data_IF_081371828301
#
_entry.id   IF_081371828301
#
_cell.length_a   1.000
_cell.length_b   1.000
_cell.length_c   1.000
_cell.angle_alpha   90.00
_cell.angle_beta   90.00
_cell.angle_gamma   90.00
#
_symmetry.space_group_name_H-M   'P 1'
#
loop_
_entity.id
_entity.type
_entity.pdbx_description
1 polymer ?
#
# COMPACT_ATOMS: atom_id res chain seq x y z
N UNK A 1 -75.40 -24.83 -9.98
CA UNK A 1 -75.18 -25.14 -8.69
C UNK A 1 -73.94 -26.35 -8.95
N UNK A 2 -72.79 -26.05 -9.13
CA UNK A 2 -71.54 -27.20 -8.76
C UNK A 2 -70.75 -27.42 -8.08
N UNK A 3 -71.35 -28.45 -7.49
CA UNK A 3 -71.17 -29.41 -6.00
C UNK A 3 -69.78 -29.08 -6.15
N UNK A 4 -68.80 -29.21 -4.94
CA UNK A 4 -67.25 -29.39 -4.25
C UNK A 4 -67.00 -31.04 -4.13
N UNK A 5 -66.10 -31.50 -4.93
CA UNK A 5 -65.20 -33.03 -4.75
C UNK A 5 -63.92 -32.07 -4.50
N UNK A 6 -63.70 -32.54 -3.09
CA UNK A 6 -61.80 -32.62 -3.11
C UNK A 6 -61.03 -34.16 -2.94
N UNK A 7 -59.88 -33.98 -4.11
CA UNK A 7 -59.24 -35.36 -3.39
C UNK A 7 -57.66 -35.19 -2.81
N UNK A 8 -57.38 -35.48 -1.76
CA UNK A 8 -55.82 -35.16 -1.42
C UNK A 8 -55.07 -36.38 -1.83
N UNK A 9 -54.03 -35.70 -2.34
CA UNK A 9 -52.98 -37.35 -2.43
C UNK A 9 -51.37 -36.54 -2.44
N UNK A 10 -51.10 -36.74 -1.01
CA UNK A 10 -49.70 -37.01 -0.39
C UNK A 10 -48.84 -36.17 -0.91
N UNK A 11 -48.35 -35.21 -0.13
CA UNK A 11 -47.04 -34.25 -0.81
C UNK A 11 -45.56 -35.49 -0.12
N UNK A 12 -45.07 -36.14 -1.03
CA UNK A 12 -44.18 -37.11 -0.18
C UNK A 12 -42.93 -35.60 -0.11
N UNK A 13 -42.55 -35.77 1.25
CA UNK A 13 -41.58 -34.75 1.12
C UNK A 13 -39.93 -35.26 0.69
N UNK A 14 -39.51 -34.96 -0.64
CA UNK A 14 -37.96 -34.95 -0.93
C UNK A 14 -36.81 -34.29 0.49
N UNK A 15 -36.70 -34.98 0.88
CA UNK A 15 -35.48 -34.28 1.74
C UNK A 15 -34.45 -33.57 1.07
N UNK A 16 -34.22 -32.42 0.23
CA UNK A 16 -32.73 -32.22 -0.65
C UNK A 16 -31.81 -32.18 0.39
N UNK A 17 -31.48 -33.54 0.95
CA UNK A 17 -29.84 -32.56 1.69
C UNK A 17 -29.15 -31.93 1.06
N UNK A 18 -29.08 -30.79 1.84
CA UNK A 18 -27.92 -29.42 1.56
C UNK A 18 -26.72 -30.18 0.91
N UNK A 19 -26.73 -30.26 -0.45
CA UNK A 19 -25.47 -30.16 -1.24
C UNK A 19 -24.96 -29.14 -0.77
N UNK A 20 -23.17 -29.40 -0.35
CA UNK A 20 -22.66 -28.11 -0.34
C UNK A 20 -22.39 -27.05 -1.22
N UNK A 21 -22.36 -26.22 -1.07
CA UNK A 21 -21.84 -25.02 -2.43
C UNK A 21 -20.51 -25.39 -2.18
N UNK A 22 -20.52 -26.59 -3.17
CA UNK A 22 -19.02 -26.51 -3.89
C UNK A 22 -18.68 -25.16 -4.38
N UNK A 23 -17.72 -24.19 -4.04
CA UNK A 23 -16.70 -23.63 -4.42
C UNK A 23 -16.61 -23.98 -6.24
N UNK A 24 -16.95 -22.97 -7.11
CA UNK A 24 -16.44 -23.78 -8.33
C UNK A 24 -14.79 -23.54 -8.59
N UNK A 25 -13.88 -24.05 -8.31
CA UNK A 25 -12.80 -24.08 -8.77
C UNK A 25 -12.97 -23.94 -10.35
N UNK A 26 -11.77 -23.15 -10.94
CA UNK A 26 -11.43 -23.16 -12.68
C UNK A 26 -11.41 -24.00 -13.20
N UNK A 27 -12.20 -24.33 -13.84
CA UNK A 27 -11.73 -26.06 -14.72
C UNK A 27 -11.03 -25.53 -16.26
N UNK A 28 -9.64 -25.31 -16.36
CA UNK A 28 -8.98 -24.66 -17.81
C UNK A 28 -9.18 -25.84 -18.82
N UNK A 29 -10.04 -26.91 -18.85
CA UNK A 29 -10.50 -27.95 -19.99
C UNK A 29 -11.63 -27.12 -20.43
N UNK A 30 -12.48 -26.54 -19.61
CA UNK A 30 -14.10 -26.26 -19.89
C UNK A 30 -14.07 -24.74 -19.88
N UNK A 31 -13.30 -23.82 -19.49
CA UNK A 31 -13.26 -22.19 -19.77
C UNK A 31 -12.96 -22.23 -21.66
N UNK A 32 -13.04 -21.07 -22.07
CA UNK A 32 -13.10 -20.62 -23.28
C UNK A 32 -12.59 -19.46 -24.11
N UNK A 33 -12.12 -18.58 -22.90
CA UNK A 33 -11.52 -17.24 -22.79
C UNK A 33 -9.77 -17.50 -23.70
N UNK A 34 -9.59 -18.09 -23.28
CA UNK A 34 -7.55 -18.84 -23.16
C UNK A 34 -7.50 -19.54 -23.42
N UNK A 35 -5.98 -19.96 -24.06
CA UNK A 35 -6.03 -21.62 -23.77
C UNK A 35 -5.17 -22.09 -22.93
N UNK A 36 -6.06 -23.68 -22.88
CA UNK A 36 -5.90 -24.69 -21.71
C UNK A 36 -4.33 -24.64 -21.44
N UNK A 37 -3.40 -24.55 -21.82
CA UNK A 37 -2.00 -24.20 -21.46
C UNK A 37 -1.31 -22.91 -20.30
N UNK A 38 -2.43 -21.83 -20.83
CA UNK A 38 -2.27 -20.15 -20.35
C UNK A 38 -3.62 -19.86 -18.99
N UNK A 39 -4.55 -21.18 -19.28
CA UNK A 39 -5.20 -21.22 -17.32
C UNK A 39 -4.26 -22.54 -17.09
N UNK A 40 -3.68 -22.85 -17.13
CA UNK A 40 -3.01 -23.75 -16.24
C UNK A 40 -1.71 -23.22 -15.92
N UNK A 41 -1.12 -22.16 -16.68
CA UNK A 41 -0.14 -21.77 -16.13
C UNK A 41 -0.49 -19.83 -15.02
N UNK A 42 -1.63 -20.05 -15.34
CA UNK A 42 -2.15 -19.32 -14.03
C UNK A 42 -2.76 -19.71 -13.00
N UNK A 43 -3.28 -20.88 -13.79
CA UNK A 43 -3.87 -21.55 -11.97
C UNK A 43 -1.95 -22.20 -11.10
N UNK A 44 -0.97 -22.63 -12.00
CA UNK A 44 0.64 -22.42 -11.66
C UNK A 44 0.81 -21.37 -10.57
N UNK A 45 0.75 -20.24 -11.28
CA UNK A 45 1.14 -18.85 -10.52
C UNK A 45 0.52 -19.07 -8.47
N UNK A 46 -0.89 -18.69 -8.90
CA UNK A 46 -1.89 -19.39 -8.19
C UNK A 46 -1.55 -20.04 -6.88
N UNK A 47 -1.20 -21.06 -7.60
CA UNK A 47 -1.18 -22.35 -6.33
C UNK A 47 0.61 -22.13 -5.92
N UNK A 48 1.40 -22.02 -6.87
CA UNK A 48 3.11 -21.62 -6.27
C UNK A 48 3.21 -20.51 -5.41
N UNK A 49 2.71 -19.32 -5.36
CA UNK A 49 2.36 -18.13 -4.53
C UNK A 49 1.41 -17.62 -3.63
N UNK A 50 1.00 -19.00 -2.93
CA UNK A 50 0.09 -19.09 -1.61
C UNK A 50 -1.43 -18.16 -2.09
N UNK A 51 -1.64 -18.26 -3.03
CA UNK A 51 -3.03 -18.01 -3.76
C UNK A 51 -4.40 -17.35 -2.71
N UNK A 52 -4.19 -18.51 -2.00
CA UNK A 52 -5.07 -18.62 -1.23
C UNK A 52 -5.28 -17.25 0.15
N UNK A 53 -3.81 -16.85 0.32
CA UNK A 53 -3.68 -15.40 1.30
C UNK A 53 -3.54 -14.38 0.75
N UNK A 54 -3.87 -14.08 -0.59
CA UNK A 54 -3.67 -13.11 -1.69
C UNK A 54 -5.03 -12.20 -0.55
N UNK A 55 -4.47 -10.51 -1.13
CA UNK A 55 -5.12 -9.91 -0.51
C UNK A 55 -6.26 -9.50 -0.97
N UNK A 56 -6.90 -9.50 -1.89
CA UNK A 56 -8.18 -9.51 -2.63
C UNK A 56 -8.75 -10.86 -3.01
N UNK A 57 -8.64 -11.75 -2.63
CA UNK A 57 -8.95 -13.52 -2.85
C UNK A 57 -10.31 -13.26 -2.82
N UNK A 58 -11.01 -12.72 -2.59
CA UNK A 58 -12.51 -12.76 -2.39
C UNK A 58 -13.73 -11.96 -3.58
N UNK A 59 -12.46 -10.71 -3.59
CA UNK A 59 -13.03 -9.72 -5.50
C UNK A 59 -12.23 -10.47 -6.23
N UNK A 60 -11.39 -10.99 -6.35
CA UNK A 60 -9.94 -11.21 -7.52
C UNK A 60 -10.71 -12.61 -8.36
N UNK A 61 -11.43 -13.02 -8.36
CA UNK A 61 -12.04 -14.52 -9.44
C UNK A 61 -10.95 -15.47 -9.26
N UNK A 62 -9.83 -15.58 -9.11
CA UNK A 62 -9.00 -16.59 -9.12
C UNK A 62 -9.48 -17.84 -8.88
N UNK A 63 -9.36 -18.83 -9.34
CA UNK A 63 -9.45 -20.46 -8.92
C UNK A 63 -11.00 -20.22 -8.20
N UNK A 64 -11.64 -19.39 -8.43
CA UNK A 64 -13.33 -19.37 -8.13
C UNK A 64 -14.22 -18.91 -9.02
N UNK A 65 -14.12 -18.28 -10.83
CA UNK A 65 -14.71 -18.56 -11.37
C UNK A 65 -14.04 -19.05 -13.05
N UNK A 66 -14.73 -19.57 -13.75
CA UNK A 66 -14.56 -20.50 -14.83
C UNK A 66 -13.97 -19.30 -16.09
N UNK A 67 -13.81 -18.17 -15.77
CA UNK A 67 -13.47 -16.43 -16.67
C UNK A 67 -12.60 -15.67 -16.22
N UNK A 68 -10.77 -17.23 -17.05
CA UNK A 68 -9.58 -16.19 -16.82
C UNK A 68 -9.31 -14.83 -16.80
N UNK A 69 -9.86 -14.09 -18.01
CA UNK A 69 -9.89 -12.74 -18.07
C UNK A 69 -10.45 -11.88 -17.90
N UNK A 70 -11.78 -12.27 -16.25
CA UNK A 70 -12.46 -11.42 -15.70
C UNK A 70 -11.60 -11.09 -14.36
N UNK A 71 -10.48 -11.87 -14.14
CA UNK A 71 -9.54 -12.56 -12.64
C UNK A 71 -9.14 -11.26 -12.82
N UNK A 72 -9.40 -10.36 -11.23
CA UNK A 72 -8.40 -9.29 -10.98
C UNK A 72 -7.11 -8.93 -11.64
N UNK A 73 -6.66 -8.72 -12.15
CA UNK A 73 -4.82 -8.20 -12.43
C UNK A 73 -4.36 -9.10 -13.69
N UNK A 74 -5.67 -9.64 -14.42
CA UNK A 74 -5.42 -10.16 -15.91
C UNK A 74 -5.92 -9.59 -17.17
N UNK A 75 -5.65 -9.38 -18.15
CA UNK A 75 -5.68 -8.58 -19.79
C UNK A 75 -5.70 -9.75 -20.53
N UNK A 76 -6.71 -9.69 -21.47
CA UNK A 76 -6.64 -10.44 -22.48
C UNK A 76 -7.02 -10.09 -24.15
N UNK A 77 -6.17 -10.46 -24.32
CA UNK A 77 -6.60 -9.71 -25.95
C UNK A 77 -6.67 -11.03 -27.11
N UNK A 78 -7.69 -11.04 -28.01
CA UNK A 78 -8.07 -12.33 -28.95
C UNK A 78 -7.46 -13.35 -28.35
N UNK A 79 -8.37 -13.40 -27.17
CA UNK A 79 -8.31 -14.80 -26.45
C UNK A 79 -6.55 -15.09 -25.86
N UNK A 80 -5.78 -14.72 -25.33
CA UNK A 80 -4.93 -14.42 -25.07
C UNK A 80 -4.63 -14.04 -23.69
N UNK A 81 -3.77 -14.24 -22.85
CA UNK A 81 -3.27 -13.12 -21.73
C UNK A 81 -2.08 -12.50 -22.31
N UNK A 82 -2.32 -11.30 -22.17
CA UNK A 82 -1.46 -9.98 -22.79
C UNK A 82 -0.46 -9.59 -21.29
N UNK A 83 -1.89 -9.31 -20.34
CA UNK A 83 -0.73 -8.55 -18.87
C UNK A 83 -1.21 -9.33 -18.05
N UNK A 84 -0.35 -9.56 -16.80
CA UNK A 84 -0.43 -9.80 -15.20
C UNK A 84 0.08 -8.30 -14.83
N UNK A 85 -1.18 -8.23 -13.99
CA UNK A 85 -0.68 -6.75 -12.62
C UNK A 85 -0.98 -7.30 -11.50
N UNK A 86 -0.01 -7.61 -10.72
CA UNK A 86 -0.31 -8.57 -9.63
C UNK A 86 0.61 -7.80 -8.32
N UNK A 87 1.03 -6.68 -8.46
CA UNK A 87 1.70 -5.91 -7.50
C UNK A 87 1.13 -5.34 -6.48
N UNK A 88 1.72 -5.72 -5.17
CA UNK A 88 0.80 -5.35 -3.55
C UNK A 88 -0.08 -6.23 -3.04
N UNK A 89 -0.05 -7.71 -3.30
CA UNK A 89 -0.91 -8.61 -3.58
C UNK A 89 -0.78 -9.33 -2.15
N UNK A 90 0.71 -9.57 -1.49
CA UNK A 90 1.02 -10.24 -0.58
C UNK A 90 1.15 -12.04 -1.69
N UNK A 91 1.77 -12.02 -2.78
CA UNK A 91 1.92 -13.07 -3.27
C UNK A 91 3.38 -13.49 -2.74
N UNK A 92 3.59 -15.06 -2.02
CA UNK A 92 4.30 -15.45 -1.26
C UNK A 92 4.57 -16.97 -1.77
N UNK A 93 6.11 -17.28 -2.28
CA UNK A 93 6.63 -18.20 -2.78
C UNK A 93 7.01 -18.01 -4.04
N UNK A 94 7.85 -18.91 -4.82
CA UNK A 94 8.28 -19.33 -5.79
C UNK A 94 7.43 -18.66 -7.14
N UNK A 95 8.16 -17.70 -8.45
CA UNK A 95 7.80 -17.81 -9.56
C UNK A 95 7.76 -18.94 -9.99
N UNK A 96 6.94 -19.48 -10.90
CA UNK A 96 6.66 -21.05 -11.64
C UNK A 96 6.72 -20.27 -12.96
N UNK A 97 6.65 -21.08 -13.65
CA UNK A 97 7.03 -21.11 -15.27
C UNK A 97 5.98 -20.63 -16.19
N UNK A 98 6.01 -19.41 -17.28
CA UNK A 98 5.17 -18.12 -17.64
C UNK A 98 5.78 -18.89 -18.69
N UNK A 99 6.53 -19.69 -19.45
CA UNK A 99 6.52 -19.52 -20.86
C UNK A 99 5.31 -20.12 -21.46
N UNK A 100 4.22 -20.66 -21.00
CA UNK A 100 3.24 -20.58 -21.87
C UNK A 100 2.09 -19.47 -22.48
N UNK A 101 2.97 -18.04 -21.61
CA UNK A 101 2.02 -17.22 -21.47
C UNK A 101 2.78 -16.18 -23.10
N UNK A 102 2.46 -17.39 -24.44
CA UNK A 102 3.37 -16.29 -25.39
C UNK A 102 3.06 -14.84 -25.91
N UNK A 103 2.08 -14.59 -25.28
CA UNK A 103 1.35 -13.16 -26.11
C UNK A 103 1.51 -12.45 -24.75
N UNK A 104 2.23 -12.63 -23.69
CA UNK A 104 2.34 -11.77 -22.44
C UNK A 104 3.22 -10.63 -22.81
N UNK A 105 2.76 -9.55 -22.79
CA UNK A 105 3.00 -7.76 -22.74
C UNK A 105 3.60 -7.30 -21.47
N UNK A 106 3.05 -7.33 -20.58
CA UNK A 106 3.57 -7.07 -19.19
C UNK A 106 3.58 -8.01 -18.09
N UNK A 107 4.22 -7.48 -17.46
CA UNK A 107 4.64 -8.62 -16.03
C UNK A 107 4.89 -7.70 -15.08
N UNK A 108 3.65 -7.43 -13.88
CA UNK A 108 4.05 -6.48 -12.80
C UNK A 108 3.79 -7.64 -11.64
N UNK A 109 4.37 -7.94 -11.25
CA UNK A 109 4.65 -8.85 -9.77
C UNK A 109 5.31 -7.75 -8.58
N UNK A 110 5.57 -6.56 -8.77
CA UNK A 110 6.30 -5.77 -7.75
C UNK A 110 5.21 -5.72 -6.59
N UNK A 111 6.48 -5.28 -5.48
CA UNK A 111 5.73 -5.44 -4.04
C UNK A 111 5.25 -6.42 -3.42
N UNK A 112 5.59 -7.69 -3.31
CA UNK A 112 5.59 -9.30 -3.00
C UNK A 112 5.92 -9.59 -2.09
N UNK A 113 6.11 -10.75 -1.80
CA UNK A 113 6.89 -11.47 -1.22
C UNK A 113 7.36 -12.77 -1.81
N UNK A 114 7.54 -12.92 -3.27
CA UNK A 114 8.11 -14.09 -3.79
C UNK A 114 9.49 -14.02 -3.97
N UNK A 115 9.84 -15.41 -3.54
CA UNK A 115 11.29 -15.63 -2.73
C UNK A 115 11.56 -17.27 -3.98
N UNK A 116 13.29 -17.30 -3.31
CA UNK A 116 13.88 -18.47 -3.89
C UNK A 116 14.42 -17.74 -5.55
N UNK A 117 14.28 -19.15 -6.23
CA UNK A 117 15.45 -18.53 -7.10
C UNK A 117 14.38 -18.15 -8.52
N UNK A 118 15.04 -16.77 -9.21
CA UNK A 118 14.46 -16.61 -10.61
C UNK A 118 14.90 -17.51 -11.73
N UNK A 119 14.65 -18.06 -12.57
CA UNK A 119 15.07 -18.35 -13.41
C UNK A 119 14.47 -17.58 -14.92
N UNK A 120 15.18 -16.61 -15.72
CA UNK A 120 14.53 -15.61 -16.89
C UNK A 120 13.97 -16.57 -18.18
N UNK A 121 14.38 -17.54 -18.24
CA UNK A 121 14.15 -18.96 -18.94
C UNK A 121 12.86 -19.13 -19.28
N UNK A 122 12.25 -18.80 -17.76
CA UNK A 122 10.83 -19.29 -17.36
C UNK A 122 9.91 -18.16 -17.57
N UNK A 123 10.12 -16.93 -18.40
CA UNK A 123 9.58 -15.84 -18.51
C UNK A 123 9.52 -15.56 -20.16
N UNK A 124 8.18 -15.19 -21.09
CA UNK A 124 7.86 -15.21 -22.14
C UNK A 124 8.82 -14.01 -22.88
N UNK A 125 9.29 -14.53 -23.97
CA UNK A 125 9.99 -13.21 -24.39
C UNK A 125 9.46 -12.34 -25.31
N UNK A 126 8.06 -12.63 -25.51
CA UNK A 126 7.28 -11.05 -25.92
C UNK A 126 6.73 -10.21 -24.66
N UNK A 127 7.46 -9.79 -23.62
CA UNK A 127 7.55 -9.34 -22.87
C UNK A 127 7.92 -7.82 -23.29
N UNK A 128 7.01 -6.76 -23.16
CA UNK A 128 7.89 -5.49 -23.54
C UNK A 128 7.84 -4.40 -21.81
N UNK A 129 7.18 -4.95 -20.75
CA UNK A 129 7.51 -4.48 -19.58
C UNK A 129 7.62 -4.99 -18.71
N UNK A 130 8.63 -5.69 -17.58
CA UNK A 130 8.67 -6.67 -16.52
C UNK A 130 9.22 -5.55 -15.18
N UNK A 131 8.55 -6.17 -14.09
CA UNK A 131 8.03 -5.62 -12.83
C UNK A 131 8.10 -6.40 -11.66
N UNK A 132 9.06 -7.21 -11.08
CA UNK A 132 9.73 -7.69 -10.16
C UNK A 132 10.33 -7.16 -9.23
N UNK A 133 10.23 -6.02 -8.91
CA UNK A 133 10.98 -4.82 -7.58
C UNK A 133 10.26 -5.46 -6.38
N UNK A 134 10.92 -5.09 -5.21
CA UNK A 134 10.41 -5.10 -3.91
C UNK A 134 10.30 -6.73 -3.65
N UNK A 135 10.94 -7.43 -3.90
CA UNK A 135 10.57 -8.99 -3.60
C UNK A 135 11.93 -9.78 -2.86
N UNK A 136 11.63 -10.81 -2.47
CA UNK A 136 12.16 -11.67 -2.18
C UNK A 136 13.14 -12.76 -2.68
N UNK A 137 13.72 -12.55 -4.26
CA UNK A 137 14.19 -13.38 -5.62
C UNK A 137 15.74 -13.14 -5.13
N UNK A 138 15.89 -14.53 -5.49
CA UNK A 138 17.25 -14.89 -5.39
C UNK A 138 18.14 -15.45 -6.66
N UNK A 139 19.25 -15.50 -6.76
CA UNK A 139 19.88 -16.17 -8.43
C UNK A 139 20.88 -14.81 -9.08
N UNK A 140 21.09 -15.40 -9.95
CA UNK A 140 22.41 -14.66 -10.81
C UNK A 140 21.31 -13.62 -11.41
N UNK A 141 21.72 -12.37 -11.76
CA UNK A 141 20.98 -11.34 -12.79
C UNK A 141 20.70 -11.66 -13.92
N UNK A 142 19.50 -11.66 -14.94
CA UNK A 142 19.76 -12.36 -16.09
C UNK A 142 20.70 -11.67 -17.13
N UNK A 143 20.51 -12.67 -18.08
CA UNK A 143 20.65 -11.93 -19.59
C UNK A 143 19.70 -11.75 -20.47
N UNK A 144 19.15 -10.51 -20.50
CA UNK A 144 17.87 -10.07 -21.16
C UNK A 144 18.18 -10.11 -22.54
N UNK A 145 19.26 -10.30 -23.45
CA UNK A 145 19.27 -9.66 -24.61
C UNK A 145 18.33 -10.87 -25.86
N UNK A 146 17.75 -11.66 -25.15
CA UNK A 146 17.02 -12.17 -25.38
C UNK A 146 15.24 -11.93 -25.88
N UNK A 147 15.28 -10.76 -25.26
CA UNK A 147 13.88 -9.97 -24.76
C UNK A 147 13.84 -8.79 -25.69
N UNK A 148 13.85 -9.36 -27.32
CA UNK A 148 13.78 -8.11 -28.04
C UNK A 148 13.00 -7.01 -28.41
N UNK A 149 11.66 -7.05 -27.50
CA UNK A 149 10.50 -6.08 -27.40
C UNK A 149 10.63 -5.44 -25.98
N UNK A 150 11.31 -6.12 -25.11
CA UNK A 150 11.69 -5.48 -23.76
C UNK A 150 12.18 -3.84 -23.94
N UNK A 151 11.09 -3.02 -23.46
CA UNK A 151 11.04 -1.52 -23.06
C UNK A 151 11.32 -1.20 -21.63
N UNK A 152 10.71 -2.03 -21.27
CA UNK A 152 10.86 -1.64 -19.39
C UNK A 152 11.16 -2.62 -18.70
N UNK A 153 11.98 -2.56 -17.56
CA UNK A 153 12.41 -3.80 -16.66
C UNK A 153 12.98 -2.40 -15.69
N UNK A 154 12.54 -3.65 -14.41
CA UNK A 154 12.52 -3.15 -13.10
C UNK A 154 12.52 -4.46 -12.18
N UNK A 155 13.78 -5.05 -11.68
CA UNK A 155 13.96 -5.88 -11.12
C UNK A 155 14.48 -5.93 -9.39
N UNK A 156 14.50 -4.17 -9.43
CA UNK A 156 15.06 -3.68 -7.69
C UNK A 156 14.54 -4.19 -6.43
N UNK A 157 15.24 -4.09 -5.41
CA UNK A 157 15.28 -4.12 -4.36
C UNK A 157 14.80 -6.12 -3.93
N UNK A 158 15.47 -6.67 -4.48
CA UNK A 158 15.41 -8.03 -4.18
C UNK A 158 16.78 -8.82 -3.95
N UNK A 159 16.92 -9.65 -3.93
CA UNK A 159 18.61 -10.49 -3.68
C UNK A 159 18.83 -11.18 -4.56
N UNK A 160 18.84 -10.46 -5.44
CA UNK A 160 19.78 -11.19 -7.23
C UNK A 160 21.38 -10.42 -6.88
N UNK A 161 22.23 -11.40 -7.73
CA UNK A 161 23.68 -11.25 -7.73
C UNK A 161 24.12 -10.86 -9.00
N UNK A 162 25.35 -10.25 -9.15
CA UNK A 162 25.66 -10.51 -10.49
C UNK A 162 25.07 -9.07 -11.50
N UNK A 163 25.31 -9.12 -12.88
CA UNK A 163 25.13 -7.77 -13.49
C UNK A 163 24.31 -8.47 -14.91
N UNK A 164 23.22 -7.82 -15.00
CA UNK A 164 21.95 -8.09 -15.84
C UNK A 164 22.19 -7.41 -17.22
N UNK A 165 22.46 -8.67 -18.41
CA UNK A 165 22.75 -7.37 -19.67
C UNK A 165 21.60 -7.41 -20.30
N UNK A 166 21.25 -6.13 -21.01
CA UNK A 166 20.04 -5.62 -21.32
C UNK A 166 20.28 -5.91 -22.78
N UNK A 167 18.96 -6.35 -23.49
CA UNK A 167 18.47 -6.04 -24.62
C UNK A 167 19.06 -4.70 -25.65
N UNK A 168 19.56 -4.94 -27.09
CA UNK A 168 19.91 -3.41 -27.42
C UNK A 168 18.89 -2.31 -27.19
N UNK A 169 17.66 -2.59 -27.44
CA UNK A 169 16.71 -1.96 -26.71
C UNK A 169 16.92 -1.02 -26.41
N UNK A 170 17.24 -1.70 -24.85
CA UNK A 170 17.58 -0.69 -22.93
C UNK A 170 18.76 -0.52 -22.97
N UNK A 171 20.16 -0.88 -24.02
CA UNK A 171 21.14 -0.84 -23.82
C UNK A 171 21.15 0.92 -23.82
N UNK A 172 22.03 1.57 -23.53
CA UNK A 172 22.27 3.17 -23.04
C UNK A 172 23.05 3.69 -24.08
N UNK A 173 22.08 3.93 -24.88
CA UNK A 173 23.03 5.09 -25.92
C UNK A 173 22.03 6.13 -26.74
N UNK A 174 22.43 7.43 -26.25
CA UNK A 174 20.98 8.41 -26.51
C UNK A 174 19.85 8.50 -26.83
N UNK A 175 18.88 8.22 -25.68
CA UNK A 175 17.19 8.25 -25.81
C UNK A 175 17.14 8.75 -24.52
N UNK A 176 15.70 10.00 -24.79
CA UNK A 176 15.55 10.22 -23.95
C UNK A 176 14.53 9.86 -23.02
N UNK A 177 14.48 8.51 -22.74
CA UNK A 177 13.81 7.82 -21.78
C UNK A 177 12.24 7.99 -21.65
N UNK A 178 11.29 7.69 -21.23
CA UNK A 178 9.83 7.65 -20.95
C UNK A 178 9.53 8.09 -19.54
N UNK A 179 8.61 8.31 -18.75
CA UNK A 179 7.91 9.08 -18.17
C UNK A 179 6.97 7.67 -17.50
N UNK A 180 7.17 7.21 -16.39
CA UNK A 180 6.46 6.17 -15.53
C UNK A 180 5.80 6.68 -14.35
N UNK A 181 4.73 6.41 -13.68
CA UNK A 181 4.52 6.26 -12.37
C UNK A 181 5.51 5.74 -11.51
N UNK A 182 5.40 6.18 -10.37
CA UNK A 182 6.48 5.85 -9.33
C UNK A 182 6.08 4.22 -8.72
N UNK A 183 4.54 4.45 -8.96
CA UNK A 183 3.88 3.33 -8.02
C UNK A 183 2.38 3.20 -9.03
N UNK A 184 1.98 1.96 -8.91
CA UNK A 184 0.92 1.40 -10.04
C UNK A 184 -0.28 1.22 -9.12
N UNK A 185 -0.62 1.07 -7.88
CA UNK A 185 -1.31 1.16 -7.32
C UNK A 185 -1.62 1.96 -5.51
N UNK A 186 -2.23 3.09 -6.03
CA UNK A 186 -2.19 4.29 -5.16
C UNK A 186 -3.31 4.16 -4.45
N UNK A 187 -3.20 3.85 -3.51
CA UNK A 187 -4.48 4.47 -2.36
C UNK A 187 -4.84 5.35 -1.38
N UNK A 188 -5.57 5.98 -1.43
CA UNK A 188 -6.05 6.97 -0.87
C UNK A 188 -6.97 7.47 -0.26
N UNK A 189 -7.31 7.58 1.20
CA UNK A 189 -8.48 7.63 1.60
C UNK A 189 -9.39 8.54 1.26
N UNK A 190 -10.47 8.93 1.03
CA UNK A 190 -11.28 9.80 0.53
C UNK A 190 -11.19 11.09 1.55
N UNK A 191 -10.37 11.04 2.65
CA UNK A 191 -10.52 12.34 3.74
C UNK A 191 -8.90 12.69 3.95
N UNK A 192 -7.83 12.02 3.20
CA UNK A 192 -6.88 12.63 2.90
C UNK A 192 -6.55 13.92 2.23
N UNK A 193 -7.65 14.04 1.67
CA UNK A 193 -7.47 15.85 0.86
C UNK A 193 -7.08 15.75 -0.43
N UNK A 194 -5.27 15.63 0.20
CA UNK A 194 -4.66 16.08 -0.85
C UNK A 194 -3.36 15.15 -0.86
N UNK A 195 -3.32 14.50 -2.44
CA UNK A 195 -2.80 13.25 -2.92
C UNK A 195 -1.51 13.45 -3.21
N UNK A 196 -0.43 13.31 -3.16
CA UNK A 196 0.88 13.63 -4.46
C UNK A 196 0.99 12.02 -5.03
N UNK A 197 1.33 12.43 -6.16
CA UNK A 197 1.66 11.41 -7.37
C UNK A 197 2.96 11.55 -8.12
N UNK A 198 3.25 10.19 -7.72
CA UNK A 198 5.00 10.74 -8.25
C UNK A 198 5.60 9.96 -9.40
N UNK A 199 6.09 10.71 -10.51
CA UNK A 199 6.69 9.70 -11.80
C UNK A 199 7.90 10.47 -11.88
N UNK A 200 8.35 9.41 -12.55
CA UNK A 200 9.73 8.78 -12.76
C UNK A 200 10.14 8.81 -14.60
N UNK A 201 11.41 9.20 -14.35
CA UNK A 201 12.33 8.91 -16.29
C UNK A 201 12.93 7.64 -16.07
N UNK A 202 12.73 6.73 -16.95
CA UNK A 202 13.13 5.60 -17.28
C UNK A 202 13.77 5.13 -18.52
N UNK A 203 14.97 4.43 -18.78
CA UNK A 203 14.92 4.41 -19.98
C UNK A 203 16.14 5.12 -20.54
N UNK A 204 15.78 6.12 -20.12
CA UNK A 204 17.10 7.48 -20.65
C UNK A 204 17.12 8.68 -19.86
N UNK A 205 18.48 9.84 -20.30
CA UNK A 205 18.32 11.01 -19.61
C UNK A 205 18.88 11.98 -20.42
N UNK A 206 18.90 11.62 -22.10
CA UNK A 206 18.87 12.39 -23.30
C UNK A 206 17.96 12.95 -23.80
N UNK A 207 17.97 14.40 -23.75
CA UNK A 207 17.16 15.56 -24.36
C UNK A 207 16.08 15.64 -23.28
N UNK A 208 14.96 16.78 -24.05
CA UNK A 208 13.77 17.54 -23.04
C UNK A 208 12.91 16.01 -23.43
N UNK A 209 12.02 15.49 -22.32
CA UNK A 209 10.64 14.53 -22.49
C UNK A 209 9.62 16.07 -21.45
N UNK A 210 8.90 15.69 -21.98
CA UNK A 210 7.47 17.01 -21.59
C UNK A 210 6.19 16.04 -21.69
N UNK A 211 5.52 15.60 -20.50
CA UNK A 211 4.37 14.15 -20.11
C UNK A 211 3.51 15.19 -19.68
N UNK A 212 2.11 15.43 -20.06
CA UNK A 212 0.79 16.00 -19.48
C UNK A 212 -0.02 14.54 -18.79
N UNK A 213 -0.26 15.08 -17.83
CA UNK A 213 -1.61 14.47 -16.84
C UNK A 213 -2.67 14.91 -17.19
N UNK A 214 -3.54 14.01 -17.09
CA UNK A 214 -5.02 14.06 -16.40
C UNK A 214 -5.87 12.90 -16.03
N UNK A 215 -6.76 13.40 -15.05
CA UNK A 215 -7.59 12.65 -14.49
C UNK A 215 -8.87 12.39 -15.08
N UNK A 216 -9.34 11.35 -15.32
CA UNK A 216 -10.59 10.39 -15.99
C UNK A 216 -11.42 9.02 -14.61
N UNK A 217 -12.40 9.78 -14.81
CA UNK A 217 -13.37 9.41 -13.53
C UNK A 217 -13.85 8.10 -13.94
N UNK A 218 -13.68 6.81 -13.42
CA UNK A 218 -13.99 5.90 -13.25
C UNK A 218 -15.17 5.47 -12.68
N UNK A 219 -15.03 4.43 -11.68
CA UNK A 219 -16.41 4.80 -10.87
C UNK A 219 -16.72 5.85 -9.44
N UNK A 220 -15.54 6.30 -9.56
CA UNK A 220 -14.92 7.71 -8.57
C UNK A 220 -15.52 8.81 -9.91
N UNK A 221 -16.20 9.79 -9.21
CA UNK A 221 -17.10 11.18 -10.31
C UNK A 221 -16.41 12.14 -9.97
N UNK A 222 -15.31 13.00 -10.90
CA UNK A 222 -15.05 13.85 -10.41
C UNK A 222 -15.84 14.92 -10.38
N UNK A 223 -15.55 16.17 -9.35
CA UNK A 223 -16.42 16.77 -8.91
C UNK A 223 -17.31 16.66 -7.53
N UNK A 224 -17.14 15.16 -7.30
CA UNK A 224 -18.07 14.26 -6.01
C UNK A 224 -16.90 13.91 -5.28
N UNK A 225 -16.07 13.10 -6.03
CA UNK A 225 -14.63 12.34 -5.26
C UNK A 225 -13.69 12.56 -5.16
N UNK A 226 -13.23 13.95 -6.47
CA UNK A 226 -12.18 13.93 -6.66
C UNK A 226 -12.24 14.97 -7.82
N UNK A 227 -11.26 16.25 -7.63
CA UNK A 227 -10.89 17.49 -8.26
C UNK A 227 -10.36 16.81 -9.51
N UNK A 228 -10.79 17.61 -10.91
CA UNK A 228 -10.20 17.09 -12.10
C UNK A 228 -8.71 17.88 -11.96
N UNK A 229 -7.93 16.99 -12.20
CA UNK A 229 -6.36 17.53 -12.14
C UNK A 229 -5.53 17.34 -13.50
N UNK A 230 -5.35 18.37 -14.34
CA UNK A 230 -4.20 18.17 -15.06
C UNK A 230 -3.27 19.33 -15.69
N UNK A 231 -2.19 18.90 -15.78
CA UNK A 231 -1.12 19.80 -16.21
C UNK A 231 -0.17 18.63 -16.93
N UNK A 232 1.34 19.22 -17.01
CA UNK A 232 2.48 18.57 -17.38
C UNK A 232 3.62 18.54 -16.47
N UNK A 233 4.78 17.52 -16.53
CA UNK A 233 5.98 17.27 -15.32
C UNK A 233 6.99 17.53 -16.97
N UNK A 234 7.87 17.91 -17.18
CA UNK A 234 9.29 18.30 -17.54
C UNK A 234 10.66 17.89 -17.02
N UNK A 235 11.26 16.99 -18.04
CA UNK A 235 13.00 16.64 -18.02
C UNK A 235 13.61 17.28 -18.65
N UNK A 236 14.42 18.26 -18.68
CA UNK A 236 16.07 18.35 -19.41
C UNK A 236 16.91 17.46 -19.49
N UNK A 237 17.94 17.47 -20.37
CA UNK A 237 18.98 16.62 -20.44
C UNK A 237 19.69 16.42 -18.84
N UNK A 238 19.75 15.14 -18.68
CA UNK A 238 20.40 14.87 -17.30
C UNK A 238 19.60 14.76 -16.25
N UNK A 239 18.34 15.47 -15.99
CA UNK A 239 17.41 15.46 -15.54
C UNK A 239 17.10 14.31 -15.25
N UNK A 240 17.37 13.15 -14.07
CA UNK A 240 17.16 11.95 -13.51
C UNK A 240 16.21 12.26 -12.21
N UNK A 241 15.86 13.25 -11.26
CA UNK A 241 14.58 13.62 -10.14
C UNK A 241 13.85 13.08 -10.37
N UNK A 242 13.04 12.49 -9.61
CA UNK A 242 11.42 12.47 -9.31
C UNK A 242 10.53 13.69 -9.40
N UNK A 243 9.62 13.70 -9.75
CA UNK A 243 8.58 14.23 -10.18
C UNK A 243 7.35 14.65 -9.73
N UNK A 244 6.45 15.53 -9.20
CA UNK A 244 5.43 14.76 -8.33
C UNK A 244 4.01 16.35 -8.71
N UNK A 245 2.94 15.68 -8.55
CA UNK A 245 1.89 16.79 -8.73
C UNK A 245 0.50 16.44 -7.56
N UNK A 246 -0.12 16.97 -7.21
CA UNK A 246 -0.87 17.17 -6.52
C UNK A 246 -2.44 16.17 -7.50
N UNK A 247 -3.24 15.95 -6.46
CA UNK A 247 -4.56 15.34 -6.49
C UNK A 247 -5.27 16.21 -5.27
N UNK A 248 -6.65 16.65 -5.28
CA UNK A 248 -7.36 16.96 -4.59
C UNK A 248 -8.88 15.27 -4.20
N UNK A 249 -8.58 15.18 -3.17
CA UNK A 249 -10.04 14.11 -2.88
C UNK A 249 -10.83 14.87 -2.48
N UNK A 250 -11.85 14.60 -2.39
CA UNK A 250 -12.83 15.01 -1.91
C UNK A 250 -13.79 14.18 -1.17
N UNK A 251 -13.73 14.27 0.41
CA UNK A 251 -14.20 13.51 1.19
C UNK A 251 -15.91 14.01 1.95
N UNK A 252 -16.60 13.12 1.70
CA UNK A 252 -18.12 13.32 2.12
C UNK A 252 -18.89 11.97 3.18
N UNK A 253 -19.70 11.98 3.58
CA UNK A 253 -20.00 11.21 4.67
C UNK A 253 -20.92 10.13 4.15
N UNK A 254 -21.01 9.37 2.91
CA UNK A 254 -21.99 8.38 2.33
C UNK A 254 -21.17 7.39 2.16
N UNK A 255 -21.64 5.96 3.02
CA UNK A 255 -20.88 4.96 2.85
C UNK A 255 -20.88 4.72 1.66
N UNK A 256 -19.83 4.29 0.70
CA UNK A 256 -19.65 4.52 -0.35
C UNK A 256 -18.61 3.06 -0.62
N UNK A 257 -18.85 2.22 -1.56
CA UNK A 257 -17.80 1.26 -1.76
C UNK A 257 -16.56 2.09 -2.10
N UNK A 258 -15.48 1.09 -2.15
CA UNK A 258 -14.04 1.98 -2.80
C UNK A 258 -14.36 2.50 -4.20
N UNK A 259 -13.97 3.09 -4.49
CA UNK A 259 -14.34 3.84 -5.62
C UNK A 259 -13.15 4.51 -6.82
N UNK A 260 -12.74 4.22 -8.09
CA UNK A 260 -11.42 4.03 -8.86
C UNK A 260 -11.85 5.42 -9.35
N UNK A 261 -9.97 5.76 -10.00
CA UNK A 261 -10.57 6.94 -10.89
C UNK A 261 -9.03 6.57 -11.69
N UNK A 262 -8.94 7.04 -12.86
CA UNK A 262 -7.78 6.80 -13.65
C UNK A 262 -6.37 7.82 -13.62
N UNK A 263 -5.89 8.19 -13.57
CA UNK A 263 -4.52 9.14 -14.43
C UNK A 263 -3.89 8.13 -15.68
N UNK A 264 -3.74 9.16 -16.48
CA UNK A 264 -2.98 8.91 -17.81
C UNK A 264 -1.70 9.88 -18.03
N UNK A 265 -0.96 9.50 -18.11
CA UNK A 265 0.55 10.21 -18.54
C UNK A 265 0.28 10.01 -20.30
N UNK A 266 0.70 10.84 -20.88
CA UNK A 266 0.51 11.10 -22.37
C UNK A 266 1.89 12.40 -23.17
N UNK A 267 2.86 12.00 -23.87
CA UNK A 267 3.28 12.42 -24.83
C UNK A 267 2.83 12.71 -26.23
N UNK A 268 2.72 14.05 -26.83
CA UNK A 268 1.82 14.56 -27.61
C UNK A 268 0.68 14.14 -27.35
N UNK A 269 -0.09 12.83 -27.93
CA UNK A 269 -1.48 12.48 -28.41
C UNK A 269 -1.33 11.00 -27.96
N UNK A 270 0.09 10.48 -27.52
CA UNK A 270 -0.11 8.87 -27.21
C UNK A 270 -0.38 9.12 -25.70
N UNK A 271 -0.90 8.04 -25.61
CA UNK A 271 -0.77 7.57 -23.67
C UNK A 271 0.49 6.38 -23.77
N UNK A 272 1.42 6.93 -23.07
CA UNK A 272 2.57 6.30 -22.42
C UNK A 272 2.34 5.79 -21.22
N UNK A 273 1.58 5.82 -20.46
CA UNK A 273 1.15 5.11 -18.57
C UNK A 273 0.24 5.41 -18.55
N UNK A 274 -0.45 4.60 -17.22
CA UNK A 274 -1.97 4.79 -16.61
C UNK A 274 -1.83 4.21 -15.43
N UNK A 275 -2.16 5.08 -14.30
CA UNK A 275 -2.37 4.60 -12.95
C UNK A 275 -3.92 4.42 -12.75
N UNK A 276 -4.35 3.85 -11.95
CA UNK A 276 -5.24 4.06 -11.34
C UNK A 276 -5.08 3.87 -10.26
N UNK A 277 -6.06 5.11 -9.37
CA UNK A 277 -6.16 5.23 -7.92
C UNK A 277 -7.47 4.84 -7.34
N UNK A 278 -7.12 3.97 -6.23
CA UNK A 278 -8.36 3.65 -5.47
C UNK A 278 -8.61 4.73 -4.08
N UNK A 279 -9.81 5.18 -4.16
CA UNK A 279 -10.37 5.90 -3.05
C UNK A 279 -11.04 5.19 -2.23
N UNK A 280 -10.53 5.07 -1.12
CA UNK A 280 -11.09 4.20 -0.24
C UNK A 280 -11.85 4.54 1.11
N UNK A 281 -13.52 4.46 0.68
CA UNK A 281 -14.44 5.39 1.83
C UNK A 281 -14.15 4.45 3.30
N UNK A 282 -13.57 6.01 3.63
CA UNK A 282 -13.62 5.38 5.14
C UNK A 282 -14.58 5.81 6.19
N UNK A 283 -16.02 6.01 5.61
CA UNK A 283 -17.10 6.16 5.90
C UNK A 283 -17.61 4.66 6.68
N UNK A 284 -18.84 4.40 7.67
CA UNK A 284 -19.05 3.49 8.47
C UNK A 284 -20.64 3.21 8.48
N UNK A 285 -21.36 2.29 7.97
CA UNK A 285 -22.82 1.93 8.51
C UNK A 285 -22.94 1.83 10.03
N UNK A 286 -23.51 2.30 10.40
CA UNK A 286 -23.73 2.19 11.74
C UNK A 286 -25.10 1.56 12.11
N UNK A 287 -25.49 0.48 13.25
CA UNK A 287 -26.67 -0.45 13.27
C UNK A 287 -27.36 0.27 14.42
N UNK A 288 -28.63 0.68 14.34
CA UNK A 288 -29.47 1.56 15.36
C UNK A 288 -29.62 0.22 16.61
N UNK A 289 -29.72 0.58 17.37
CA UNK A 289 -30.74 0.02 18.58
C UNK A 289 -31.42 1.00 19.04
N UNK A 290 -32.81 0.69 19.14
CA UNK A 290 -34.00 2.18 19.15
C UNK A 290 -34.78 0.63 20.28
N UNK A 291 -35.15 1.14 21.70
CA UNK A 291 -35.96 0.06 22.20
C UNK A 291 -37.67 -0.18 22.35
N UNK A 292 -38.24 -1.24 21.93
CA UNK A 292 -39.60 -1.61 21.40
C UNK A 292 -40.63 -0.80 21.42
N UNK A 293 -41.42 -0.95 20.32
CA UNK A 293 -42.30 -1.89 19.74
C UNK A 293 -42.29 -1.83 18.19
N UNK A 294 -41.92 -2.81 16.88
CA UNK A 294 -42.31 -2.72 15.72
C UNK A 294 -42.44 -1.78 14.48
N UNK A 295 -42.55 -1.52 13.17
CA UNK A 295 -40.98 -2.55 12.84
C UNK A 295 -40.44 -1.97 11.92
N UNK A 296 -38.93 -1.99 11.88
CA UNK A 296 -38.33 -1.56 10.93
C UNK A 296 -37.71 -0.22 11.02
N UNK A 297 -36.31 0.05 10.71
CA UNK A 297 -35.64 1.18 10.49
C UNK A 297 -34.31 1.13 10.88
N UNK A 298 -33.40 1.42 10.50
CA UNK A 298 -31.86 1.35 10.81
C UNK A 298 -31.14 2.93 10.89
N UNK A 299 -30.55 3.05 12.06
CA UNK A 299 -29.84 4.23 12.54
C UNK A 299 -28.18 3.86 12.61
N UNK A 300 -27.50 4.85 12.17
CA UNK A 300 -26.20 4.74 12.30
C UNK A 300 -25.74 5.40 14.10
N UNK A 301 -24.39 4.53 14.40
CA UNK A 301 -23.97 5.30 15.45
C UNK A 301 -22.25 6.06 14.84
N UNK A 302 -22.46 7.02 14.25
CA UNK A 302 -21.13 7.56 14.17
C UNK A 302 -20.65 8.04 15.31
N UNK A 303 -19.01 8.23 15.39
CA UNK A 303 -18.84 8.43 16.58
C UNK A 303 -18.62 10.61 16.47
N UNK A 304 -18.93 11.07 17.78
CA UNK A 304 -18.93 12.28 17.73
C UNK A 304 -18.21 13.67 17.34
N UNK A 305 -18.63 14.70 17.04
CA UNK A 305 -17.45 15.12 16.85
C UNK A 305 -16.97 15.49 18.17
N UNK A 306 -15.51 15.61 18.42
CA UNK A 306 -14.81 15.82 19.87
C UNK A 306 -15.11 17.86 20.23
N UNK A 307 -15.46 17.63 21.48
CA UNK A 307 -15.54 18.97 22.50
C UNK A 307 -14.24 19.49 22.21
N UNK A 308 -14.23 20.91 21.62
CA UNK A 308 -12.84 21.30 21.39
C UNK A 308 -12.74 22.76 22.74
N UNK A 309 -13.74 22.93 23.79
CA UNK A 309 -13.80 23.74 24.42
C UNK A 309 -13.62 22.57 25.98
N UNK A 310 -12.89 21.45 26.13
CA UNK A 310 -12.73 20.78 27.33
C UNK A 310 -10.86 20.58 27.43
N UNK A 311 -10.78 20.80 28.59
CA UNK A 311 -9.20 20.68 29.22
C UNK A 311 -9.08 19.07 29.01
N UNK A 312 -10.48 18.19 29.56
CA UNK A 312 -10.17 16.47 29.49
C UNK A 312 -11.27 15.93 28.06
N UNK A 313 -10.47 15.01 27.75
CA UNK A 313 -11.93 14.14 26.63
C UNK A 313 -11.30 13.12 27.36
N UNK A 314 -12.71 12.22 27.46
CA UNK A 314 -13.09 10.67 28.23
C UNK A 314 -13.71 10.06 27.14
N UNK A 315 -14.47 10.66 26.14
CA UNK A 315 -15.41 10.17 25.19
C UNK A 315 -14.13 9.67 23.47
N UNK A 316 -15.03 8.72 22.68
CA UNK A 316 -14.42 8.46 21.51
C UNK A 316 -15.07 9.58 21.04
N UNK A 317 -14.43 9.98 20.02
CA UNK A 317 -14.44 11.70 19.02
C UNK A 317 -13.56 11.46 17.57
N UNK A 318 -14.12 12.40 16.86
CA UNK A 318 -13.56 12.55 15.79
C UNK A 318 -13.20 14.24 15.70
N UNK A 319 -11.78 14.68 15.81
CA UNK A 319 -11.23 16.14 16.21
C UNK A 319 -11.56 17.09 14.65
N UNK A 320 -11.59 16.04 13.39
CA UNK A 320 -11.70 16.54 12.35
C UNK A 320 -10.55 17.80 11.91
N UNK A 321 -9.59 17.40 12.18
CA UNK A 321 -8.69 18.40 11.49
C UNK A 321 -8.35 19.73 12.37
N UNK A 322 -9.24 19.58 13.92
CA UNK A 322 -9.01 20.90 14.67
C UNK A 322 -8.38 20.75 15.62
N UNK A 323 -8.12 22.06 16.12
CA UNK A 323 -6.97 22.29 16.61
C UNK A 323 -7.43 22.33 18.37
N UNK A 324 -6.57 20.91 19.24
CA UNK A 324 -6.77 21.31 20.62
C UNK A 324 -6.65 22.70 21.45
N UNK A 325 -6.94 22.51 22.15
CA UNK A 325 -7.06 23.90 23.42
C UNK A 325 -5.33 23.02 23.88
N UNK A 326 -5.00 23.83 24.54
CA UNK A 326 -3.10 23.70 25.13
C UNK A 326 -3.64 23.35 26.26
N UNK A 327 -2.80 22.00 26.96
CA UNK A 327 -2.76 21.26 27.90
C UNK A 327 -4.31 20.55 28.17
N UNK A 328 -4.86 19.92 26.94
CA UNK A 328 -5.88 18.66 26.87
C UNK A 328 -5.37 17.22 27.38
N UNK A 329 -6.14 17.12 28.19
CA UNK A 329 -5.82 15.19 28.58
C UNK A 329 -6.89 14.72 27.89
N UNK A 330 -6.11 13.61 27.02
CA UNK A 330 -7.09 12.55 26.36
C UNK A 330 -6.97 11.10 27.56
N UNK A 331 -8.37 11.25 28.09
CA UNK A 331 -8.24 10.22 29.07
C UNK A 331 -8.40 8.71 28.72
N UNK A 332 -7.69 7.66 29.90
CA UNK A 332 -7.39 6.32 29.22
C UNK A 332 -8.66 5.16 28.05
N UNK A 333 -9.83 5.76 28.29
CA UNK A 333 -10.55 5.20 27.73
C UNK A 333 -11.42 6.04 26.44
N UNK A 334 -10.41 7.15 25.94
CA UNK A 334 -10.63 8.27 25.01
C UNK A 334 -10.13 7.38 23.88
N UNK A 335 -10.53 7.83 22.65
CA UNK A 335 -9.96 7.25 21.55
C UNK A 335 -10.41 8.57 20.38
N UNK A 336 -9.68 9.33 20.39
CA UNK A 336 -9.21 10.47 19.22
C UNK A 336 -8.92 10.60 17.85
N UNK A 337 -9.57 10.92 17.15
CA UNK A 337 -8.78 10.77 15.73
C UNK A 337 -8.79 11.75 14.91
N UNK A 338 -7.57 12.26 14.46
CA UNK A 338 -7.58 14.03 13.58
C UNK A 338 -7.42 14.71 14.50
N UNK A 339 -7.04 14.65 15.77
CA UNK A 339 -6.90 16.12 16.45
C UNK A 339 -5.51 16.75 15.70
N UNK A 340 -5.15 17.95 15.96
CA UNK A 340 -4.13 18.89 15.70
C UNK A 340 -3.90 19.40 17.15
N UNK A 341 -2.57 19.45 17.17
CA UNK A 341 -2.05 19.76 18.56
C UNK A 341 -0.87 20.95 18.04
N UNK A 342 -1.06 22.35 18.41
CA UNK A 342 -0.67 23.67 18.44
C UNK A 342 0.61 23.70 19.79
N UNK A 343 0.05 23.33 20.90
CA UNK A 343 0.81 23.40 22.14
C UNK A 343 0.23 21.78 22.89
N UNK A 344 1.40 21.90 24.17
CA UNK A 344 1.15 20.67 24.83
C UNK A 344 -0.10 20.06 25.12
N UNK A 345 -0.42 19.05 25.25
CA UNK A 345 -1.19 17.75 25.36
C UNK A 345 -0.63 16.67 25.96
N UNK A 346 -1.79 15.93 26.88
CA UNK A 346 -1.19 14.68 27.46
C UNK A 346 -1.99 13.28 27.06
N UNK A 347 -1.82 12.20 26.87
CA UNK A 347 -2.80 11.12 26.28
C UNK A 347 -2.73 10.20 27.03
N UNK A 348 -3.65 9.65 27.40
CA UNK A 348 -3.55 8.58 28.10
C UNK A 348 -4.38 7.35 27.54
N UNK A 349 -5.05 8.00 26.49
CA UNK A 349 -5.74 6.88 25.74
C UNK A 349 -5.55 6.19 24.05
N UNK A 350 -6.10 6.53 23.14
CA UNK A 350 -5.94 6.27 21.72
C UNK A 350 -5.80 7.68 21.03
N UNK A 351 -4.69 8.20 20.43
CA UNK A 351 -4.88 8.75 19.42
C UNK A 351 -4.65 8.19 18.01
N UNK A 352 -4.99 8.64 17.12
CA UNK A 352 -4.70 8.40 15.89
C UNK A 352 -4.77 9.05 14.61
N UNK A 353 -4.02 9.20 13.19
CA UNK A 353 -4.11 9.98 12.49
C UNK A 353 -3.98 11.23 12.46
N UNK A 354 -3.40 11.83 13.61
CA UNK A 354 -3.29 13.25 14.66
C UNK A 354 -1.96 13.82 13.59
N UNK A 355 -1.99 15.43 13.92
CA UNK A 355 -0.60 15.89 13.94
C UNK A 355 -0.20 16.68 14.57
N UNK A 356 0.92 16.88 15.26
CA UNK A 356 1.34 17.71 16.16
C UNK A 356 2.46 18.78 15.60
N UNK A 357 1.65 19.88 16.09
CA UNK A 357 2.64 20.83 15.35
C UNK A 357 4.03 21.19 15.77
N UNK A 358 4.92 22.33 15.56
CA UNK A 358 6.03 22.34 15.73
C UNK A 358 5.65 23.29 16.98
N UNK A 359 6.71 23.20 18.21
CA UNK A 359 6.15 23.65 19.54
C UNK A 359 4.78 23.07 20.54
N UNK A 360 4.99 21.96 19.70
CA UNK A 360 3.65 21.59 20.55
C UNK A 360 4.42 19.86 21.22
N UNK A 361 4.11 19.50 22.45
CA UNK A 361 4.55 17.95 22.90
C UNK A 361 3.34 17.64 23.56
N UNK A 362 2.87 16.29 22.64
CA UNK A 362 1.89 15.31 23.32
C UNK A 362 2.87 14.17 23.62
N UNK A 363 2.18 13.86 25.34
CA UNK A 363 3.25 12.63 25.78
C UNK A 363 1.74 11.77 26.10
N UNK A 364 2.44 10.28 26.25
CA UNK A 364 1.74 9.44 26.55
C UNK A 364 1.19 8.42 25.83
N UNK A 365 0.22 7.36 26.33
CA UNK A 365 -1.20 6.66 25.73
C UNK A 365 -0.62 5.84 24.80
N UNK A 366 -1.78 5.59 23.54
CA UNK A 366 -1.15 4.76 22.36
C UNK A 366 -1.62 5.55 21.48
N UNK A 367 -0.02 6.09 20.63
CA UNK A 367 -0.30 6.34 19.10
C UNK A 367 -0.84 5.12 17.62
N UNK A 368 -1.37 5.48 17.07
CA UNK A 368 -2.19 4.28 15.60
C UNK A 368 -2.31 5.32 14.47
N UNK A 369 -2.47 4.64 13.38
CA UNK A 369 -2.49 5.28 12.39
C UNK A 369 -1.52 6.02 11.78
N UNK A 370 -1.40 6.75 11.04
CA UNK A 370 -0.75 8.16 10.34
C UNK A 370 -0.17 8.98 11.28
N UNK A 371 0.72 9.15 11.70
CA UNK A 371 1.02 10.60 12.91
C UNK A 371 2.25 11.18 11.83
N UNK A 372 1.55 12.93 11.95
CA UNK A 372 2.61 13.54 11.01
C UNK A 372 2.99 14.04 12.79
N UNK A 373 4.33 14.31 12.71
CA UNK A 373 5.10 14.86 14.04
C UNK A 373 6.21 16.04 13.25
N UNK A 374 5.76 17.47 13.74
CA UNK A 374 6.58 18.46 13.43
C UNK A 374 7.13 19.01 15.24
N UNK A 375 6.38 18.33 16.25
CA UNK A 375 6.54 18.46 17.14
C UNK A 375 7.91 17.67 18.40
N UNK A 376 6.87 17.52 18.99
CA UNK A 376 7.48 16.62 20.07
C UNK A 376 6.43 15.29 20.72
N UNK A 377 6.94 14.54 20.46
CA UNK A 377 6.36 13.06 20.71
C UNK A 377 7.17 12.35 21.87
N UNK A 378 6.00 12.15 23.05
CA UNK A 378 7.08 11.49 24.12
C UNK A 378 6.14 10.04 25.31
N UNK A 379 6.98 9.48 25.22
CA UNK A 379 6.44 8.32 26.40
C UNK A 379 5.13 7.21 26.23
N UNK A 380 5.28 6.97 24.38
CA UNK A 380 3.80 6.34 23.75
C UNK A 380 4.59 4.84 23.59
N UNK A 381 3.03 4.25 23.34
CA UNK A 381 2.92 2.98 22.45
C UNK A 381 2.19 3.33 20.95
N UNK A 382 3.88 2.42 20.10
CA UNK A 382 2.81 3.12 19.18
C UNK A 382 2.31 1.45 18.28
N UNK A 383 1.19 1.43 17.70
CA UNK A 383 0.81 0.23 17.37
C UNK A 383 -0.05 0.67 15.54
N UNK A 384 0.46 2.02 15.16
CA UNK A 384 0.36 2.48 14.04
C UNK A 384 0.93 1.95 12.57
N UNK A 385 1.22 2.63 11.54
CA UNK A 385 1.21 2.76 10.47
C UNK A 385 2.58 3.26 10.49
N UNK A 386 2.74 4.20 10.66
CA UNK A 386 4.42 5.37 10.42
C UNK A 386 4.04 6.61 11.16
N UNK A 387 5.38 6.47 11.92
CA UNK A 387 5.45 8.18 13.11
C UNK A 387 6.72 8.79 11.69
N UNK A 388 6.49 10.78 10.90
CA UNK A 388 7.19 10.95 10.37
C UNK A 388 7.40 12.32 10.77
N UNK A 389 8.63 12.64 11.50
CA UNK A 389 9.27 14.43 11.45
C UNK A 389 9.25 13.82 12.85
N UNK A 390 9.85 15.32 13.38
CA UNK A 390 10.04 16.00 14.70
C UNK A 390 10.76 15.51 15.66
N UNK A 391 10.50 15.57 16.82
CA UNK A 391 11.42 14.81 17.96
C UNK A 391 10.37 13.72 18.26
N UNK A 392 10.73 12.43 18.50
CA UNK A 392 10.61 11.86 19.95
C UNK A 392 11.16 11.38 21.22
N UNK A 393 11.10 11.67 22.23
CA UNK A 393 11.44 11.68 23.88
C UNK A 393 10.90 10.58 24.64
N UNK A 394 11.93 9.88 25.24
CA UNK A 394 11.27 8.92 26.60
C UNK A 394 11.50 7.81 25.94
N UNK A 395 10.64 6.95 26.40
CA UNK A 395 10.36 5.60 26.10
C UNK A 395 9.14 4.87 25.17
N UNK A 396 9.42 5.04 24.16
CA UNK A 396 8.93 4.42 22.72
C UNK A 396 9.37 2.98 22.34
N UNK A 397 7.46 2.40 22.31
CA UNK A 397 7.52 0.72 22.21
C UNK A 397 6.51 1.07 21.17
N UNK A 398 7.53 0.18 20.11
CA UNK A 398 6.44 -0.05 18.82
C UNK A 398 5.92 -1.27 18.72
N UNK A 399 5.11 -1.81 18.64
CA UNK A 399 4.08 -2.87 19.10
C UNK A 399 2.99 -2.90 17.90
N UNK A 400 3.31 -2.40 16.80
CA UNK A 400 2.83 -2.61 15.22
C UNK A 400 2.55 -3.92 14.62
N UNK A 401 1.63 -4.67 15.01
CA UNK A 401 1.44 -5.61 14.26
C UNK A 401 1.66 -5.27 12.18
N UNK A 402 1.43 -4.38 11.90
CA UNK A 402 1.65 -4.42 10.62
C UNK A 402 2.67 -3.61 10.38
N UNK A 403 4.00 -3.62 10.63
CA UNK A 403 5.59 -3.44 10.16
C UNK A 403 5.29 -1.64 10.86
N UNK A 404 5.06 -1.11 11.46
CA UNK A 404 5.19 0.08 12.04
C UNK A 404 5.91 0.99 12.12
N UNK A 405 6.79 2.06 11.64
CA UNK A 405 8.00 2.24 10.96
C UNK A 405 7.86 4.12 11.28
N UNK A 406 9.20 4.20 12.12
CA UNK A 406 9.57 5.58 12.07
C UNK A 406 10.35 6.55 10.72
N UNK A 407 10.16 7.14 10.73
CA UNK A 407 10.73 8.25 9.39
C UNK A 407 11.39 9.80 9.70
N UNK A 408 12.57 9.82 9.64
CA UNK A 408 13.07 11.14 9.70
C UNK A 408 13.00 12.10 10.96
N UNK A 409 13.26 11.34 12.22
CA UNK A 409 13.15 11.59 13.39
C UNK A 409 14.23 12.04 14.24
N UNK A 410 14.40 13.16 14.94
CA UNK A 410 14.67 13.53 15.77
C UNK A 410 14.71 12.79 16.80
N UNK A 411 15.93 12.02 17.82
CA UNK A 411 15.66 11.77 19.32
C UNK A 411 16.20 12.61 20.28
N UNK A 412 14.97 12.72 21.21
CA UNK A 412 16.02 13.74 22.28
C UNK A 412 16.43 13.02 23.18
N UNK A 413 18.00 13.36 23.83
CA UNK A 413 18.52 12.91 25.14
C UNK A 413 18.08 11.74 25.86
N UNK A 414 18.41 10.86 25.79
CA UNK A 414 18.33 9.52 26.60
C UNK A 414 16.52 8.88 26.20
N UNK A 415 16.18 9.07 24.93
CA UNK A 415 15.13 8.14 24.35
C UNK A 415 15.89 7.23 24.00
N UNK A 416 14.35 5.95 24.24
CA UNK A 416 14.21 4.97 24.28
C UNK A 416 13.80 4.13 23.66
N UNK A 417 13.86 3.57 21.95
CA UNK A 417 13.02 3.02 21.57
C UNK A 417 12.73 1.34 21.35
N UNK A 418 12.18 0.64 21.57
CA UNK A 418 12.05 -0.77 21.59
C UNK A 418 10.81 -1.08 20.78
N UNK A 419 11.48 -2.10 19.77
CA UNK A 419 10.85 -2.70 18.62
C UNK A 419 10.58 -1.58 17.30
N UNK A 420 10.19 -2.19 16.64
CA UNK A 420 9.53 -1.43 14.88
C UNK A 420 10.64 -1.56 13.92
N UNK A 421 10.53 -0.38 12.98
CA UNK A 421 11.64 -0.08 11.78
C UNK A 421 11.74 1.60 11.72
N UNK A 422 12.94 1.63 11.38
CA UNK A 422 13.65 2.70 11.51
C UNK A 422 14.38 3.36 10.01
N UNK A 423 13.81 4.39 9.26
CA UNK A 423 13.89 4.78 8.12
C UNK A 423 14.64 5.87 7.77
N UNK A 424 15.24 6.26 6.74
CA UNK A 424 15.66 7.71 6.69
C UNK A 424 16.80 8.42 7.48
N UNK A 425 16.26 9.77 7.92
CA UNK A 425 17.79 10.48 8.44
C UNK A 425 17.08 9.97 10.00
N UNK A 426 17.77 9.13 11.17
CA UNK A 426 17.43 9.39 12.29
C UNK A 426 18.90 9.81 13.18
N UNK A 427 18.11 10.83 13.64
CA UNK A 427 19.45 12.08 14.12
C UNK A 427 19.24 12.11 16.05
N UNK A 428 19.90 11.87 16.63
CA UNK A 428 20.30 11.48 18.42
C UNK A 428 20.99 12.84 18.69
N UNK A 429 20.50 12.36 19.77
CA UNK A 429 22.17 13.71 20.89
C UNK A 429 23.22 12.97 20.86
N UNK A 430 24.28 13.41 20.29
CA UNK A 430 25.72 12.84 20.57
C UNK A 430 26.49 12.84 21.96
N UNK A 431 26.45 13.71 22.97
CA UNK A 431 26.40 13.84 24.22
C UNK A 431 25.41 12.72 24.86
N UNK A 432 24.03 12.61 24.68
CA UNK A 432 23.59 11.95 25.41
C UNK A 432 22.23 10.96 24.33
N UNK A 433 23.11 9.99 24.24
CA UNK A 433 22.70 9.03 22.73
C UNK A 433 21.00 8.70 23.03
N UNK A 434 20.31 8.35 22.42
CA UNK A 434 19.44 7.45 22.37
C UNK A 434 19.50 5.96 22.14
N UNK A 435 19.12 5.26 22.93
CA UNK A 435 19.11 3.66 23.20
C UNK A 435 18.26 3.22 22.09
N UNK A 436 18.18 2.47 21.46
CA UNK A 436 17.69 1.76 20.12
C UNK A 436 17.75 0.23 19.89
N UNK A 437 16.44 -0.79 20.86
CA UNK A 437 16.38 -2.62 21.10
C UNK A 437 15.35 -2.69 20.05
N UNK A 438 15.73 -4.00 19.71
CA UNK A 438 14.70 -4.92 19.14
C UNK A 438 13.97 -4.99 18.07
N UNK A 439 14.67 -3.98 17.34
CA UNK A 439 14.12 -3.29 15.79
C UNK A 439 14.67 -3.46 14.69
N UNK A 440 14.80 -2.86 13.43
CA UNK A 440 15.02 -3.17 12.14
C UNK A 440 15.63 -2.03 11.60
N UNK A 441 16.68 -1.73 11.08
CA UNK A 441 16.84 -0.54 10.69
C UNK A 441 17.18 -0.52 9.10
N UNK A 442 16.31 0.00 7.95
CA UNK A 442 15.58 -0.13 7.01
C UNK A 442 17.40 0.42 5.68
N UNK A 443 17.95 -0.10 4.75
CA UNK A 443 18.96 0.34 3.79
C UNK A 443 18.80 1.67 3.97
N UNK A 444 19.81 2.59 3.32
CA UNK A 444 19.49 4.13 2.89
C UNK A 444 19.40 5.24 4.03
N UNK A 445 19.37 4.18 5.67
CA UNK A 445 18.97 5.08 6.73
C UNK A 445 20.76 5.58 7.13
N UNK A 446 19.99 6.76 8.15
CA UNK A 446 21.30 7.73 8.17
C UNK A 446 21.04 7.78 9.89
N UNK A 447 22.03 7.40 10.57
CA UNK A 447 22.26 7.43 12.08
C UNK A 447 23.18 8.39 11.94
N UNK A 448 23.14 9.18 13.95
CA UNK A 448 23.50 9.96 14.56
C UNK A 448 23.55 9.91 15.77
N UNK A 449 24.37 10.14 16.73
CA UNK A 449 23.54 10.38 18.33
C UNK A 449 22.76 8.91 19.28
N UNK A 450 23.41 7.77 18.32
CA UNK A 450 22.50 6.78 19.20
C UNK A 450 23.44 5.38 19.46
N UNK A 451 22.50 4.68 20.80
CA UNK A 451 23.21 3.71 20.71
C UNK A 451 22.92 2.35 20.24
N UNK A 452 23.37 1.44 19.43
CA UNK A 452 22.71 0.10 19.03
C UNK A 452 22.90 -0.76 20.31
N UNK A 453 22.12 -1.35 20.76
CA UNK A 453 21.86 -1.93 21.78
C UNK A 453 21.34 -3.45 21.64
N UNK A 454 20.08 -4.10 21.53
CA UNK A 454 20.04 -5.93 22.10
C UNK A 454 19.10 -6.10 20.88
N UNK A 455 19.11 -7.00 19.82
CA UNK A 455 18.33 -7.33 18.78
C UNK A 455 18.21 -6.39 17.63
N UNK A 456 19.08 -5.55 17.95
CA UNK A 456 18.91 -4.44 16.51
C UNK A 456 19.36 -5.54 14.80
N UNK A 457 18.68 -5.27 14.06
CA UNK A 457 19.50 -5.51 12.63
C UNK A 457 19.43 -4.17 11.57
N UNK A 458 20.35 -4.32 11.13
CA UNK A 458 20.95 -3.34 10.60
C UNK A 458 21.05 -3.62 8.91
N UNK A 459 20.32 -3.29 8.19
CA UNK A 459 20.01 -3.80 6.80
C UNK A 459 21.77 -3.05 5.89
N UNK A 460 22.04 -3.46 4.63
CA UNK A 460 23.01 -3.25 4.17
C UNK A 460 22.41 -1.78 3.53
N UNK A 461 23.74 -0.81 3.49
CA UNK A 461 23.57 0.41 2.72
C UNK A 461 23.54 1.81 4.28
N UNK A 462 22.95 0.89 5.61
CA UNK A 462 22.92 1.94 6.07
C UNK A 462 24.21 2.78 7.01
N UNK A 463 24.01 4.02 6.70
CA UNK A 463 25.01 4.99 7.18
C UNK A 463 25.14 5.38 8.24
N UNK A 464 26.22 4.65 9.11
CA UNK A 464 26.84 5.32 10.92
C UNK A 464 27.69 6.16 10.73
N UNK A 465 27.13 7.40 11.16
CA UNK A 465 27.57 8.48 10.99
C UNK A 465 28.19 8.90 12.51
N UNK A 466 28.33 10.16 12.74
CA UNK A 466 29.08 10.27 14.33
C UNK A 466 28.17 10.13 15.37
N UNK A 467 28.85 9.90 16.65
CA UNK A 467 28.32 9.64 17.82
C UNK A 467 27.13 8.15 17.83
N UNK A 468 27.27 7.18 16.85
CA UNK A 468 26.74 5.98 16.74
C UNK A 468 27.88 4.82 17.48
N UNK A 469 26.89 4.70 18.50
CA UNK A 469 27.92 3.69 19.87
C UNK A 469 27.20 2.10 19.21
N UNK A 470 27.97 0.95 19.48
CA UNK A 470 27.22 -0.61 19.93
C UNK A 470 27.45 -0.72 21.21
N UNK A 471 26.50 -1.20 21.51
CA UNK A 471 26.51 -1.99 22.95
C UNK A 471 27.36 -2.91 23.30
N UNK A 472 28.26 -3.25 24.01
CA UNK A 472 29.02 -4.35 23.92
C UNK A 472 28.42 -5.29 24.61
N UNK A 473 27.47 -6.53 24.14
CA UNK A 473 27.30 -7.33 24.52
C UNK A 473 28.81 -8.49 25.91
N UNK A 474 27.99 -7.80 27.20
CA UNK A 474 29.49 -8.90 28.19
C UNK A 474 29.21 -10.02 27.98
N UNK A 475 30.06 -10.97 27.68
CA UNK A 475 29.75 -12.15 27.54
C UNK A 475 29.49 -13.19 28.55
#
# INVERSE_FOLDING_TARGET
MTIMRYFLFSIMTLNLIGLPLAQATTDCATQIEIPENECKTLLSLFNSTTGAGWFDIFSGGWNITNTPCSWTGITCRDGHVIAIDRQNNGLNGPLPDLTNLDNLEKLDLSHNQLNGPISFTHLPTSLQALSLDDNQLKGEAPDLTTFTELKNVNLGDNSLTGTAQLPPSLASTGHPGTAHFSDTNYRVNENDGIFMVTVKRVGGSEGKINVSYATQSDSAKAGSDFEIAKGSLTWITGDNDDKSFALTITDDTTVEANETFIISLKEVDEILDTVMITIVDNDSVVPSLEPQQSPHISRQFYAPVCSMNSSSINSICIAQKKTFPCNVTIEEEASISQAVFECDGENKGLLSNSTIKAGATVRGGILSGYITNEGILADFYFRGASIIGGTLSGTITNNSKVGGWFQDVHLAPNTYINGGILKGEIVGDIEIPALLENLEIKSGAKLSGVIIGDNVHISENVVLGEGVEMQSTQE
#
